data_IF_556939947410
#
_entry.id   IF_556939947410
#
_cell.length_a   1.000
_cell.length_b   1.000
_cell.length_c   1.000
_cell.angle_alpha   90.00
_cell.angle_beta   90.00
_cell.angle_gamma   90.00
#
_symmetry.space_group_name_H-M   'P 1'
#
loop_
_entity.id
_entity.type
_entity.pdbx_description
1 polymer ?
#
# COMPACT_ATOMS: atom_id res chain seq x y z
N UNK A 1 4.00 -14.89 20.13
CA UNK A 1 4.47 -15.37 18.94
C UNK A 1 6.26 -14.39 19.08
N UNK A 2 7.16 -15.29 19.35
CA UNK A 2 8.42 -14.32 19.45
C UNK A 2 9.27 -13.59 19.00
N UNK A 3 9.97 -12.51 19.15
CA UNK A 3 11.00 -12.02 18.65
C UNK A 3 12.42 -13.22 19.14
N UNK A 4 13.75 -12.99 17.96
CA UNK A 4 14.98 -13.39 19.04
C UNK A 4 15.75 -12.91 18.21
N UNK A 5 16.65 -11.75 18.72
CA UNK A 5 17.39 -11.44 18.09
C UNK A 5 18.91 -12.40 18.06
N UNK A 6 20.16 -12.38 17.02
CA UNK A 6 21.01 -12.85 17.43
C UNK A 6 22.30 -11.92 17.25
N UNK A 7 22.82 -11.84 18.09
CA UNK A 7 24.53 -10.72 18.51
C UNK A 7 25.29 -11.92 18.18
N UNK A 8 26.32 -11.60 16.89
CA UNK A 8 27.66 -11.73 16.42
C UNK A 8 28.53 -11.56 17.69
N UNK A 9 29.12 -12.64 17.66
CA UNK A 9 30.23 -12.67 18.66
C UNK A 9 31.49 -13.70 17.72
N UNK A 10 32.55 -12.74 17.49
CA UNK A 10 34.28 -13.25 17.78
C UNK A 10 34.59 -13.70 18.47
N UNK A 11 35.45 -14.95 17.99
CA UNK A 11 35.97 -15.75 19.19
C UNK A 11 37.26 -16.80 18.42
N UNK A 12 38.28 -16.26 18.04
CA UNK A 12 39.53 -16.74 17.14
C UNK A 12 39.81 -17.96 17.39
N UNK A 13 40.80 -19.10 17.06
CA UNK A 13 40.96 -20.08 17.60
C UNK A 13 41.14 -21.23 17.07
N UNK A 14 41.78 -21.36 16.01
CA UNK A 14 42.69 -21.90 15.41
C UNK A 14 42.77 -23.31 14.35
N UNK A 15 42.61 -23.47 13.16
CA UNK A 15 43.24 -24.60 12.60
C UNK A 15 42.72 -25.52 11.72
N UNK A 16 42.06 -25.00 9.87
CA UNK A 16 42.94 -25.68 9.22
C UNK A 16 41.56 -25.57 7.85
N UNK A 17 41.84 -24.64 6.61
CA UNK A 17 41.49 -24.70 5.53
C UNK A 17 39.99 -24.26 4.83
N UNK A 18 40.22 -23.37 4.03
CA UNK A 18 39.13 -22.75 3.03
C UNK A 18 39.44 -23.98 2.24
N UNK A 19 38.45 -24.66 1.64
CA UNK A 19 38.34 -25.59 0.54
C UNK A 19 36.85 -24.94 -0.06
N UNK A 20 36.77 -24.09 -1.11
CA UNK A 20 35.68 -23.78 -2.03
C UNK A 20 35.77 -24.90 -3.27
N UNK A 21 34.80 -25.55 -3.29
CA UNK A 21 35.09 -26.39 -5.00
C UNK A 21 34.22 -25.16 -5.73
N UNK A 22 34.73 -25.39 -7.08
CA UNK A 22 34.42 -24.78 -7.94
C UNK A 22 33.68 -25.57 -9.16
N UNK A 23 32.66 -25.18 -9.23
CA UNK A 23 31.78 -25.94 -10.23
C UNK A 23 32.03 -25.72 -11.76
N UNK A 24 31.97 -26.92 -12.32
CA UNK A 24 33.54 -26.93 -13.88
C UNK A 24 32.41 -27.51 -15.13
N UNK A 25 31.24 -27.32 -15.24
CA UNK A 25 30.23 -26.66 -16.29
C UNK A 25 29.88 -25.48 -17.15
N UNK A 26 30.96 -25.41 -17.94
CA UNK A 26 30.67 -24.13 -19.10
C UNK A 26 29.89 -24.63 -19.99
N UNK A 27 28.42 -24.01 -20.35
CA UNK A 27 28.31 -24.34 -21.60
C UNK A 27 28.86 -23.93 -22.55
N UNK A 28 28.18 -24.97 -23.83
CA UNK A 28 28.84 -24.69 -24.93
C UNK A 28 27.96 -23.68 -25.60
N UNK A 29 27.58 -22.03 -25.50
CA UNK A 29 26.70 -21.58 -25.82
C UNK A 29 27.86 -20.24 -26.30
N UNK A 30 27.64 -20.40 -27.86
CA UNK A 30 28.43 -19.48 -28.55
C UNK A 30 27.58 -18.14 -28.19
N UNK A 31 28.45 -16.93 -27.51
CA UNK A 31 28.55 -15.57 -27.15
C UNK A 31 27.14 -14.86 -28.39
N UNK A 32 26.29 -14.65 -28.51
CA UNK A 32 25.36 -14.10 -29.93
C UNK A 32 26.56 -12.72 -30.25
N UNK A 33 27.36 -12.38 -29.17
CA UNK A 33 27.70 -11.15 -29.62
C UNK A 33 29.19 -12.07 -30.53
N UNK A 34 29.70 -12.88 -30.18
CA UNK A 34 30.83 -13.21 -30.78
C UNK A 34 30.50 -13.80 -32.06
N UNK A 35 29.22 -13.98 -32.97
CA UNK A 35 28.35 -14.41 -33.68
C UNK A 35 28.25 -13.07 -34.13
N UNK A 36 27.89 -12.35 -34.21
CA UNK A 36 28.18 -10.91 -34.19
C UNK A 36 29.36 -10.01 -35.38
N UNK A 37 29.92 -10.38 -34.04
CA UNK A 37 31.43 -10.12 -34.44
C UNK A 37 32.32 -10.73 -35.62
N UNK A 38 31.63 -11.77 -36.02
CA UNK A 38 32.01 -12.79 -37.06
C UNK A 38 31.08 -12.59 -38.08
N UNK A 39 30.09 -11.82 -38.28
CA UNK A 39 29.22 -11.61 -39.08
C UNK A 39 29.91 -10.61 -39.81
N UNK A 40 30.75 -9.60 -38.88
CA UNK A 40 30.97 -8.11 -39.78
C UNK A 40 31.85 -8.22 -40.77
N UNK A 41 31.13 -7.48 -41.99
CA UNK A 41 32.23 -7.58 -42.50
C UNK A 41 32.88 -6.31 -42.52
N UNK A 42 34.30 -6.09 -43.03
CA UNK A 42 35.58 -5.27 -43.32
C UNK A 42 34.74 -4.06 -44.32
N UNK A 43 34.31 -2.80 -43.92
CA UNK A 43 33.82 -1.92 -44.29
C UNK A 43 34.56 -1.42 -45.73
N UNK A 44 34.29 -0.90 -46.57
CA UNK A 44 35.71 -0.25 -47.41
C UNK A 44 36.31 1.02 -46.30
N UNK A 45 37.54 1.04 -46.68
CA UNK A 45 38.59 1.61 -45.85
C UNK A 45 38.20 3.48 -45.50
N UNK A 46 37.50 3.91 -44.85
CA UNK A 46 37.27 5.02 -44.44
C UNK A 46 38.31 6.29 -45.04
N UNK A 47 39.82 5.89 -44.75
CA UNK A 47 40.47 6.20 -45.47
C UNK A 47 40.86 6.16 -46.78
N UNK A 48 40.85 6.85 -47.73
CA UNK A 48 41.57 6.60 -49.08
C UNK A 48 42.91 6.77 -49.01
N UNK A 49 44.04 5.58 -49.08
CA UNK A 49 45.10 5.89 -49.41
C UNK A 49 45.31 6.06 -50.82
N UNK A 50 46.05 7.16 -50.98
CA UNK A 50 46.54 7.58 -52.62
C UNK A 50 47.68 6.57 -52.92
N UNK A 51 47.84 5.64 -53.66
CA UNK A 51 48.94 4.94 -54.32
C UNK A 51 50.39 4.82 -53.79
N UNK A 52 50.25 3.60 -52.85
CA UNK A 52 51.87 3.29 -52.67
C UNK A 52 52.45 2.76 -53.75
N UNK A 53 53.04 3.39 -54.34
CA UNK A 53 54.46 2.81 -55.46
C UNK A 53 55.44 2.28 -54.27
N UNK A 54 55.41 1.21 -54.98
CA UNK A 54 56.56 0.57 -54.68
C UNK A 54 57.27 0.20 -53.34
N UNK A 55 57.45 0.46 -52.31
CA UNK A 55 58.28 0.67 -50.89
C UNK A 55 58.03 -0.48 -49.84
N UNK A 56 59.47 -0.72 -49.95
CA UNK A 56 59.32 -2.26 -49.12
C UNK A 56 59.56 -2.03 -47.54
N UNK A 57 58.80 -3.05 -47.21
CA UNK A 57 58.66 -3.27 -45.64
C UNK A 57 59.20 -2.80 -44.74
N UNK A 58 60.61 -3.00 -45.04
CA UNK A 58 61.73 -2.40 -44.36
C UNK A 58 61.46 -1.13 -44.16
N UNK A 59 61.96 -0.56 -45.44
CA UNK A 59 61.99 1.40 -45.25
C UNK A 59 60.47 1.88 -44.35
N UNK A 60 59.93 1.51 -44.14
CA UNK A 60 58.51 1.59 -43.54
C UNK A 60 59.04 1.19 -41.45
N UNK A 61 59.63 0.14 -41.28
CA UNK A 61 60.05 0.04 -40.24
C UNK A 61 60.78 0.49 -39.39
N UNK A 62 61.76 1.00 -40.49
CA UNK A 62 63.53 1.62 -40.03
C UNK A 62 63.07 3.34 -40.01
N UNK A 63 61.83 3.91 -40.49
CA UNK A 63 61.78 5.34 -39.89
C UNK A 63 60.86 5.46 -38.50
N UNK A 64 61.20 4.73 -37.79
CA UNK A 64 61.34 4.93 -36.02
C UNK A 64 61.02 5.99 -35.50
N UNK A 65 60.13 7.22 -35.43
CA UNK A 65 59.72 8.09 -34.30
C UNK A 65 60.84 9.14 -34.23
N UNK A 66 61.28 9.46 -35.03
CA UNK A 66 62.03 10.66 -34.44
C UNK A 66 62.10 11.77 -35.68
N UNK A 67 61.03 12.75 -35.97
CA UNK A 67 61.28 14.12 -36.35
C UNK A 67 60.17 15.01 -36.85
N UNK A 68 59.88 15.97 -35.92
CA UNK A 68 58.24 16.49 -36.50
C UNK A 68 58.18 17.53 -37.70
N UNK A 69 57.30 17.19 -38.70
CA UNK A 69 56.40 18.11 -39.07
C UNK A 69 56.85 17.48 -40.80
N UNK A 70 56.10 17.53 -41.66
CA UNK A 70 55.50 18.08 -43.50
C UNK A 70 56.50 16.57 -44.10
N UNK A 71 55.64 15.45 -44.09
CA UNK A 71 55.05 14.65 -45.07
C UNK A 71 53.79 14.03 -45.33
N UNK A 72 53.05 14.77 -46.03
CA UNK A 72 51.30 14.51 -45.81
C UNK A 72 50.86 13.12 -46.15
N UNK A 73 50.51 12.07 -45.31
CA UNK A 73 49.40 11.28 -45.60
C UNK A 73 48.48 11.69 -44.31
N UNK A 74 47.84 12.66 -44.63
CA UNK A 74 47.10 13.58 -43.50
C UNK A 74 45.41 12.47 -43.67
N UNK A 75 45.59 11.63 -43.17
CA UNK A 75 44.33 10.71 -42.97
C UNK A 75 43.10 11.89 -42.54
N UNK A 76 42.58 12.79 -42.71
CA UNK A 76 41.96 13.54 -43.16
C UNK A 76 40.15 13.25 -42.85
N UNK A 77 39.85 12.92 -42.17
CA UNK A 77 38.49 12.47 -42.16
C UNK A 77 37.36 13.67 -42.76
N UNK A 78 36.84 13.26 -43.46
CA UNK A 78 36.04 14.23 -44.71
C UNK A 78 34.98 15.19 -43.58
N UNK A 79 35.09 16.20 -43.64
CA UNK A 79 34.37 17.16 -42.58
C UNK A 79 32.89 16.88 -42.87
N UNK A 80 32.03 16.62 -44.22
CA UNK A 80 31.34 16.39 -44.66
C UNK A 80 30.39 14.93 -43.78
N UNK A 81 31.45 14.48 -43.56
CA UNK A 81 30.89 12.84 -43.37
C UNK A 81 30.54 12.90 -42.01
N UNK A 82 31.77 14.17 -40.90
CA UNK A 82 31.54 14.14 -39.43
C UNK A 82 29.85 14.85 -39.35
N UNK A 83 29.82 16.20 -40.01
CA UNK A 83 28.88 16.95 -40.18
C UNK A 83 27.58 15.49 -40.09
N UNK A 84 26.97 15.15 -41.20
CA UNK A 84 26.17 13.71 -41.03
C UNK A 84 26.24 12.70 -40.20
N UNK A 85 27.62 12.20 -39.27
CA UNK A 85 27.32 11.50 -38.63
C UNK A 85 26.71 12.45 -37.62
N UNK A 86 27.49 13.88 -37.26
CA UNK A 86 26.73 14.18 -35.78
C UNK A 86 24.68 14.71 -36.17
N UNK A 87 24.55 15.05 -37.06
CA UNK A 87 23.28 14.62 -37.65
C UNK A 87 22.31 13.85 -37.21
N UNK A 88 23.18 12.41 -37.97
CA UNK A 88 22.35 11.28 -37.55
C UNK A 88 22.14 11.44 -35.64
N UNK A 89 23.29 11.28 -35.56
CA UNK A 89 23.46 11.42 -33.97
C UNK A 89 22.51 11.89 -32.90
N UNK A 90 22.57 13.64 -33.85
CA UNK A 90 21.81 14.42 -32.89
C UNK A 90 19.86 14.17 -33.35
N UNK A 91 19.53 13.73 -34.63
CA UNK A 91 17.97 13.01 -34.76
C UNK A 91 18.10 11.61 -33.88
N UNK A 92 19.07 10.94 -33.56
CA UNK A 92 18.63 9.72 -33.08
C UNK A 92 18.53 9.94 -31.29
N UNK A 93 19.07 11.53 -30.19
CA UNK A 93 18.86 11.58 -29.56
C UNK A 93 17.85 12.42 -29.43
N UNK A 94 17.22 13.15 -30.40
CA UNK A 94 15.89 13.63 -30.34
C UNK A 94 14.61 12.74 -30.01
N UNK A 95 15.15 12.02 -30.63
CA UNK A 95 13.95 10.79 -30.93
C UNK A 95 14.03 10.03 -29.54
N UNK A 96 14.78 10.05 -29.09
CA UNK A 96 14.90 8.89 -27.54
C UNK A 96 14.50 10.35 -26.32
N UNK A 97 14.83 11.59 -26.41
CA UNK A 97 14.38 12.42 -25.65
C UNK A 97 12.73 12.27 -25.50
N UNK A 98 12.52 12.90 -26.84
CA UNK A 98 10.63 12.64 -26.95
C UNK A 98 9.93 10.95 -26.34
N UNK A 99 10.91 10.52 -26.62
CA UNK A 99 10.26 8.94 -26.65
C UNK A 99 10.05 9.12 -24.84
N UNK A 100 11.22 9.26 -24.21
CA UNK A 100 11.22 9.25 -22.85
C UNK A 100 9.83 10.39 -22.22
N UNK A 101 9.86 11.59 -22.81
CA UNK A 101 9.17 12.30 -22.63
C UNK A 101 7.63 11.74 -22.44
N UNK A 102 7.24 11.68 -23.97
CA UNK A 102 5.85 10.80 -24.26
C UNK A 102 5.63 9.37 -22.88
N UNK A 103 6.42 8.93 -22.71
CA UNK A 103 6.43 7.64 -21.80
C UNK A 103 5.95 8.32 -20.37
N UNK A 104 6.89 9.47 -19.86
CA UNK A 104 6.78 10.24 -18.67
C UNK A 104 5.53 10.32 -18.38
N UNK A 105 4.69 11.27 -19.67
CA UNK A 105 3.71 11.82 -19.73
C UNK A 105 2.80 10.41 -19.84
N UNK A 106 2.40 9.86 -20.39
CA UNK A 106 1.90 8.58 -19.94
C UNK A 106 1.73 7.86 -18.51
N UNK A 107 2.83 7.75 -17.74
CA UNK A 107 2.65 7.22 -16.53
C UNK A 107 2.30 7.86 -15.31
N UNK A 108 2.42 9.69 -15.67
CA UNK A 108 1.98 10.52 -14.85
C UNK A 108 0.51 10.46 -14.93
N UNK A 109 0.19 10.36 -16.21
CA UNK A 109 -1.43 10.40 -16.42
C UNK A 109 -1.79 9.36 -15.82
N UNK A 110 -1.36 8.09 -15.57
CA UNK A 110 -1.79 6.62 -15.07
C UNK A 110 -1.66 6.34 -13.36
N UNK A 111 -0.61 7.48 -12.92
CA UNK A 111 -0.15 7.65 -11.31
C UNK A 111 -1.65 8.77 -10.57
N UNK A 112 -1.89 9.56 -11.46
CA UNK A 112 -3.18 10.76 -11.65
C UNK A 112 -4.91 9.99 -11.53
N UNK A 113 -4.64 8.92 -12.02
CA UNK A 113 -6.22 8.45 -12.06
C UNK A 113 -5.81 7.15 -11.24
N UNK A 114 -4.90 6.75 -10.90
CA UNK A 114 -5.08 5.58 -9.81
C UNK A 114 -4.87 6.00 -8.41
N UNK A 115 -4.61 7.45 -8.11
CA UNK A 115 -4.51 8.17 -6.95
C UNK A 115 -5.88 8.24 -7.09
N UNK A 116 -6.56 8.79 -7.90
CA UNK A 116 -8.29 9.57 -8.08
C UNK A 116 -9.00 8.15 -7.45
N UNK A 117 -8.36 7.44 -7.98
CA UNK A 117 -9.62 6.20 -8.17
C UNK A 117 -9.17 5.58 -6.49
N UNK A 118 -7.83 5.49 -5.90
CA UNK A 118 -7.68 5.09 -4.83
C UNK A 118 -8.10 5.85 -3.61
N UNK A 119 -8.42 7.24 -3.37
CA UNK A 119 -8.86 8.15 -2.92
C UNK A 119 -10.30 8.18 -2.95
N UNK A 120 -11.69 7.79 -3.87
CA UNK A 120 -12.18 7.69 -3.85
C UNK A 120 -13.17 6.16 -3.39
N UNK A 121 -11.93 4.92 -3.56
CA UNK A 121 -12.16 3.81 -2.86
C UNK A 121 -12.16 3.75 -1.16
N UNK A 122 -10.78 4.25 -0.59
CA UNK A 122 -11.20 4.92 0.76
C UNK A 122 -12.02 5.76 1.09
N UNK A 123 -12.40 6.89 0.62
CA UNK A 123 -13.81 7.02 0.72
C UNK A 123 -15.48 6.48 1.06
N UNK A 124 -14.97 5.71 -0.02
CA UNK A 124 -16.22 4.52 -0.13
C UNK A 124 -16.30 3.85 1.26
N UNK A 125 -14.85 3.12 1.63
CA UNK A 125 -14.66 2.67 2.68
C UNK A 125 -15.01 2.89 3.95
N UNK A 126 -14.89 4.28 3.68
CA UNK A 126 -14.90 5.32 5.50
C UNK A 126 -16.34 5.26 5.62
N UNK A 127 -17.04 5.58 4.82
CA UNK A 127 -18.40 5.97 4.43
C UNK A 127 -19.32 4.44 4.82
N UNK A 128 -19.08 3.60 4.08
CA UNK A 128 -19.18 2.14 4.19
C UNK A 128 -19.43 1.74 5.63
N UNK A 129 -17.81 1.74 6.56
CA UNK A 129 -17.57 1.44 7.90
C UNK A 129 -18.37 2.32 8.88
N UNK A 130 -18.59 3.40 8.76
CA UNK A 130 -19.37 4.46 9.54
C UNK A 130 -20.98 4.12 9.47
N UNK A 131 -21.26 3.76 8.63
CA UNK A 131 -23.26 3.09 8.02
C UNK A 131 -23.06 1.92 9.14
N UNK A 132 -22.05 0.74 8.93
CA UNK A 132 -22.13 -0.04 9.52
C UNK A 132 -21.55 -0.09 11.03
N UNK A 133 -20.84 0.61 11.54
CA UNK A 133 -20.78 1.33 12.75
C UNK A 133 -22.00 1.71 13.65
N UNK A 134 -22.83 2.35 12.90
CA UNK A 134 -24.01 3.09 13.36
C UNK A 134 -25.33 1.89 13.11
N UNK A 135 -25.42 1.28 12.40
CA UNK A 135 -26.15 0.03 12.39
C UNK A 135 -25.79 -0.77 13.62
N UNK A 136 -24.76 -1.41 13.91
CA UNK A 136 -24.66 -1.86 14.78
C UNK A 136 -24.79 -1.47 16.14
N UNK A 137 -24.25 0.15 16.31
CA UNK A 137 -24.96 0.62 17.56
C UNK A 137 -26.27 0.51 17.29
N UNK A 138 -27.27 0.42 16.35
CA UNK A 138 -29.02 0.30 16.99
C UNK A 138 -29.10 -0.43 17.31
N UNK A 139 -28.31 -2.04 16.67
CA UNK A 139 -28.60 -3.68 16.74
C UNK A 139 -28.32 -3.78 18.06
N UNK A 140 -27.29 -2.65 19.18
CA UNK A 140 -27.14 -3.19 20.38
C UNK A 140 -28.43 -2.59 20.98
N UNK A 141 -28.44 -1.67 21.00
CA UNK A 141 -29.61 -1.17 21.65
C UNK A 141 -30.90 -1.85 21.23
N UNK A 142 -31.36 -2.49 20.36
CA UNK A 142 -32.27 -3.21 20.25
C UNK A 142 -32.39 -4.84 21.13
N UNK A 143 -31.00 -5.27 21.20
CA UNK A 143 -31.49 -5.96 22.23
C UNK A 143 -31.48 -5.64 24.01
N UNK A 144 -31.33 -4.66 24.11
CA UNK A 144 -31.49 -3.99 25.68
C UNK A 144 -32.91 -3.90 25.63
N UNK A 145 -33.51 -3.27 24.34
CA UNK A 145 -35.46 -3.48 24.59
C UNK A 145 -35.88 -4.87 24.17
N UNK A 146 -35.41 -5.59 23.86
CA UNK A 146 -35.80 -7.16 23.66
C UNK A 146 -35.75 -7.83 25.08
N UNK A 147 -34.79 -7.11 26.00
CA UNK A 147 -34.48 -8.14 27.36
C UNK A 147 -35.68 -7.20 28.04
N UNK A 148 -35.73 -5.63 28.19
CA UNK A 148 -36.64 -5.30 28.77
C UNK A 148 -38.24 -5.39 28.66
N UNK A 149 -38.91 -5.88 27.15
CA UNK A 149 -39.84 -6.36 26.75
C UNK A 149 -40.05 -8.01 27.43
N UNK A 150 -38.87 -8.61 27.58
CA UNK A 150 -38.88 -9.95 28.03
C UNK A 150 -39.67 -9.79 29.88
N UNK A 151 -38.60 -8.73 30.30
CA UNK A 151 -38.84 -8.80 32.02
C UNK A 151 -40.20 -8.71 32.08
N UNK A 152 -40.85 -7.34 31.35
CA UNK A 152 -42.00 -6.98 31.74
C UNK A 152 -43.28 -7.90 31.10
N UNK A 153 -42.77 -8.56 30.15
CA UNK A 153 -43.89 -9.86 29.70
C UNK A 153 -43.90 -11.11 31.24
N UNK A 154 -42.53 -11.22 31.45
CA UNK A 154 -42.80 -12.28 32.58
C UNK A 154 -43.84 -11.30 33.99
N UNK A 155 -43.45 -9.79 34.33
CA UNK A 155 -44.04 -9.06 35.54
C UNK A 155 -45.76 -9.58 35.06
N UNK A 156 -46.05 -9.11 33.90
CA UNK A 156 -47.81 -9.34 33.14
C UNK A 156 -48.12 -10.82 33.44
N UNK A 157 -47.65 -11.39 32.92
CA UNK A 157 -47.65 -12.96 33.50
C UNK A 157 -48.02 -13.63 34.66
N UNK A 158 -47.20 -12.63 35.65
CA UNK A 158 -47.11 -12.70 37.19
C UNK A 158 -48.48 -12.27 37.77
N UNK A 159 -48.97 -11.32 37.40
CA UNK A 159 -49.69 -10.52 37.41
C UNK A 159 -50.90 -11.09 37.34
N UNK A 160 -51.22 -11.32 35.91
CA UNK A 160 -52.43 -12.49 35.26
C UNK A 160 -52.58 -13.54 35.85
N UNK A 161 -51.73 -14.61 36.60
CA UNK A 161 -51.64 -15.66 37.52
C UNK A 161 -52.07 -14.97 38.95
N UNK A 162 -51.56 -14.56 39.29
CA UNK A 162 -52.14 -13.65 40.44
C UNK A 162 -53.26 -13.40 40.59
N UNK A 163 -53.93 -12.57 39.66
CA UNK A 163 -55.57 -12.49 39.42
C UNK A 163 -56.45 -13.50 39.31
N UNK A 164 -55.35 -14.70 38.55
CA UNK A 164 -56.79 -15.78 38.21
C UNK A 164 -56.28 -16.97 39.32
N UNK A 165 -55.34 -16.79 39.92
CA UNK A 165 -55.16 -16.96 41.65
C UNK A 165 -56.26 -16.43 42.31
N UNK A 166 -56.61 -15.61 42.91
CA UNK A 166 -57.49 -14.39 43.23
C UNK A 166 -58.94 -14.94 42.81
N UNK A 167 -59.47 -15.00 41.65
CA UNK A 167 -60.51 -15.38 41.08
C UNK A 167 -60.86 -16.65 41.59
N UNK A 168 -59.55 -17.64 41.18
CA UNK A 168 -60.36 -19.09 42.03
C UNK A 168 -60.24 -19.06 43.48
N UNK A 169 -59.70 -18.35 44.09
CA UNK A 169 -59.98 -18.32 45.42
C UNK A 169 -61.11 -17.29 45.79
N UNK A 170 -61.67 -16.89 45.12
CA UNK A 170 -63.13 -15.60 45.83
C UNK A 170 -64.14 -17.05 45.17
N UNK A 171 -64.06 -17.69 43.97
CA UNK A 171 -64.65 -19.00 43.66
C UNK A 171 -65.36 -19.90 44.71
N UNK A 172 -64.01 -20.10 45.38
CA UNK A 172 -64.08 -21.01 46.26
C UNK A 172 -64.37 -20.94 47.41
N UNK A 173 -63.86 -19.89 48.21
CA UNK A 173 -63.74 -19.71 49.75
C UNK A 173 -64.89 -18.44 49.94
N UNK A 174 -65.68 -17.56 48.68
CA UNK A 174 -65.82 -16.15 48.70
C UNK A 174 -65.05 -15.23 49.10
N UNK A 175 -66.06 -13.43 49.14
CA UNK A 175 -65.38 -12.53 49.34
C UNK A 175 -64.49 -12.60 51.12
N UNK A 176 -65.06 -13.02 51.87
CA UNK A 176 -64.51 -12.92 53.30
C UNK A 176 -63.27 -13.23 53.56
N UNK A 177 -62.81 -14.20 52.97
CA UNK A 177 -61.45 -14.54 53.12
C UNK A 177 -60.54 -13.78 52.99
N UNK A 178 -60.58 -12.60 51.87
CA UNK A 178 -59.53 -11.75 51.16
C UNK A 178 -60.07 -10.59 52.20
N UNK A 179 -61.18 -10.09 52.98
CA UNK A 179 -60.81 -8.99 53.71
C UNK A 179 -60.17 -9.08 55.04
N UNK A 180 -60.13 -10.27 55.25
CA UNK A 180 -58.98 -10.59 56.47
C UNK A 180 -57.70 -10.78 56.30
N UNK A 181 -57.21 -10.50 54.67
CA UNK A 181 -55.65 -10.22 54.64
C UNK A 181 -55.01 -9.06 54.23
N UNK A 182 -56.08 -8.40 54.11
CA UNK A 182 -55.18 -6.70 53.45
C UNK A 182 -55.65 -6.14 54.59
N UNK A 183 -54.50 -5.43 55.15
CA UNK A 183 -54.30 -4.78 56.26
C UNK A 183 -54.25 -3.43 55.17
N UNK A 184 -55.43 -2.05 56.10
CA UNK A 184 -55.88 -0.99 55.10
C UNK A 184 -54.71 -0.23 54.87
N UNK A 185 -54.16 0.61 53.64
CA UNK A 185 -52.97 1.46 53.82
C UNK A 185 -53.05 2.47 54.54
N UNK A 186 -52.61 2.68 55.65
CA UNK A 186 -52.23 4.00 56.60
C UNK A 186 -51.65 5.26 56.11
N UNK A 187 -52.06 6.02 55.48
CA UNK A 187 -51.46 7.56 54.93
C UNK A 187 -50.84 8.39 56.10
N UNK A 188 -49.20 8.09 55.96
CA UNK A 188 -48.74 8.80 57.02
C UNK A 188 -49.47 10.41 57.16
N UNK A 189 -48.85 11.29 58.15
CA UNK A 189 -49.37 12.30 58.81
C UNK A 189 -48.47 13.41 58.06
N UNK A 190 -48.99 14.94 57.62
CA UNK A 190 -48.63 15.66 56.60
C UNK A 190 -47.57 16.30 57.54
N UNK A 191 -46.61 16.31 58.06
CA UNK A 191 -45.75 17.17 59.10
C UNK A 191 -44.40 16.35 59.75
N UNK A 192 -43.49 16.82 58.78
CA UNK A 192 -42.30 17.04 58.70
C UNK A 192 -41.47 17.64 57.72
N UNK A 193 -41.15 18.92 57.18
CA UNK A 193 -39.77 19.29 56.76
C UNK A 193 -39.50 19.03 55.12
N UNK A 194 -38.72 19.82 54.60
CA UNK A 194 -38.86 21.20 54.58
C UNK A 194 -38.82 21.36 52.61
N UNK A 195 -39.40 22.15 52.07
CA UNK A 195 -39.16 22.89 51.32
C UNK A 195 -38.24 24.21 50.62
N UNK A 196 -36.83 23.39 50.78
CA UNK A 196 -35.61 24.28 50.34
C UNK A 196 -36.07 24.61 48.56
N UNK A 197 -36.92 25.06 48.01
CA UNK A 197 -36.38 25.31 46.30
C UNK A 197 -35.18 26.81 46.29
N UNK A 198 -34.70 26.19 46.06
CA UNK A 198 -34.08 27.17 44.85
C UNK A 198 -34.34 26.75 43.62
N UNK A 199 -34.89 28.09 42.64
CA UNK A 199 -34.79 27.71 41.27
C UNK A 199 -34.18 27.39 40.58
N UNK A 200 -33.39 26.98 39.85
CA UNK A 200 -32.58 27.22 38.47
C UNK A 200 -33.13 26.12 36.98
N UNK A 201 -34.18 26.50 36.37
CA UNK A 201 -34.11 26.06 35.18
C UNK A 201 -34.87 27.23 34.09
N UNK A 202 -33.92 27.39 33.45
CA UNK A 202 -34.11 27.90 32.14
C UNK A 202 -32.48 28.50 31.39
N UNK A 203 -32.22 27.41 30.36
CA UNK A 203 -31.88 28.42 29.21
C UNK A 203 -31.53 26.61 28.48
N UNK A 204 -32.25 26.60 27.28
CA UNK A 204 -32.65 25.85 25.91
C UNK A 204 -30.77 26.53 25.52
N UNK A 205 -30.32 25.68 24.76
CA UNK A 205 -29.18 26.10 24.05
C UNK A 205 -29.14 24.83 22.73
N UNK A 206 -29.34 24.87 21.55
CA UNK A 206 -29.67 24.49 20.57
C UNK A 206 -28.75 24.67 19.51
N UNK A 207 -27.79 23.70 19.45
CA UNK A 207 -26.42 23.93 18.41
C UNK A 207 -25.75 22.10 19.12
N UNK A 208 -24.97 21.62 18.14
CA UNK A 208 -24.49 21.99 16.79
C UNK A 208 -25.02 20.52 15.81
#
# INVERSE_FOLDING_TARGET
MGASDSRLIGGQGKGRGDVITTISNRSERVDPLLETLKSLSVSRPILKSASLTDSSLTDILVRKALSSSSSSSSYTVDPQILVELFSIFRECLDCKAQYITNTQEDIENKIEVADALASKLLQRFNHSVSAMRTTSLHLSHVHGLQVELGELKGRLTEVINNCDSLCKRLDAEGPESLRSTVTPFILAPPDSVSINTTTTVLSSEHQE
#
